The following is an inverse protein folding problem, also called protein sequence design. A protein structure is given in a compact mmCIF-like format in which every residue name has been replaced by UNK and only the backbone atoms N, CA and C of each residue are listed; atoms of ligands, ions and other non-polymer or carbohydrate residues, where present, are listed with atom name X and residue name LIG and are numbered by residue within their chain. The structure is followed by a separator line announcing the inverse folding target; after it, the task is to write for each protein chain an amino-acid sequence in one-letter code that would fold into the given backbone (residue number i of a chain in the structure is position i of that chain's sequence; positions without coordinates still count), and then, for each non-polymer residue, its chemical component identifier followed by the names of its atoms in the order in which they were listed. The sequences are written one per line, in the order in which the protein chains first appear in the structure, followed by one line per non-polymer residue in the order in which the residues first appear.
data_IF_560780881019
#
_entry.id   IF_560780881019
#
_cell.length_a   1.000
_cell.length_b   1.000
_cell.length_c   1.000
_cell.angle_alpha   90.00
_cell.angle_beta   90.00
_cell.angle_gamma   90.00
#
_symmetry.space_group_name_H-M   'P 1'
#
loop_
_entity.id
_entity.type
_entity.pdbx_description
1 polymer ?
#
# COMPACT_ATOMS: atom_id res chain seq x y z
N UNK A 1 5.26 -0.77 7.40
CA UNK A 1 4.88 -1.08 6.31
C UNK A 1 5.57 -0.84 5.77
N UNK A 2 5.76 -0.54 3.96
CA UNK A 2 7.24 0.38 3.40
C UNK A 2 5.90 0.58 2.17
N UNK A 3 7.13 1.99 1.68
CA UNK A 3 6.68 2.71 0.69
C UNK A 3 6.46 2.16 -0.75
N UNK A 4 5.46 2.69 -1.39
CA UNK A 4 5.13 2.19 -2.55
C UNK A 4 5.67 2.08 -3.52
N UNK A 5 6.55 1.22 -4.21
CA UNK A 5 7.32 1.41 -5.45
C UNK A 5 7.14 -0.09 -6.09
N UNK A 6 6.77 1.15 -7.46
CA UNK A 6 6.10 0.04 -8.68
C UNK A 6 7.29 -0.49 -9.26
N UNK A 7 7.96 -0.04 -9.45
CA UNK A 7 9.29 -1.54 -10.12
C UNK A 7 10.11 -2.15 -9.15
N UNK A 8 10.25 -3.22 -9.61
CA UNK A 8 11.00 -4.33 -8.93
C UNK A 8 12.34 -3.77 -8.52
N UNK A 9 12.85 -2.84 -9.47
CA UNK A 9 14.16 -2.44 -9.21
C UNK A 9 14.30 -1.21 -8.29
N UNK A 10 13.36 -0.51 -7.94
CA UNK A 10 13.37 0.53 -7.06
C UNK A 10 13.01 -0.05 -5.56
N UNK A 11 12.29 -1.43 -5.59
CA UNK A 11 12.31 -2.34 -4.25
C UNK A 11 13.44 -2.70 -3.55
N UNK A 12 14.27 -3.06 -4.79
CA UNK A 12 15.21 -3.75 -4.14
C UNK A 12 16.34 -3.27 -3.63
N UNK A 13 16.42 -1.71 -4.22
CA UNK A 13 17.48 -0.25 -3.63
C UNK A 13 17.42 -0.70 -1.87
N UNK A 14 15.71 -0.37 -1.61
CA UNK A 14 15.50 0.29 -0.27
C UNK A 14 16.23 -1.16 0.78
N UNK A 15 15.29 -2.15 0.22
CA UNK A 15 14.38 -3.27 1.42
C UNK A 15 15.14 -4.40 0.74
N UNK A 16 16.27 -4.71 -0.65
CA UNK A 16 15.96 -6.00 -1.31
C UNK A 16 14.76 -6.28 -1.66
N UNK A 17 14.86 -7.76 -1.04
CA UNK A 17 13.45 -8.54 -1.54
C UNK A 17 12.23 -8.52 -0.49
N UNK A 18 11.07 -7.95 -1.05
CA UNK A 18 10.17 -7.47 -0.19
C UNK A 18 9.47 -8.67 0.45
N UNK A 19 9.47 -9.65 -0.52
CA UNK A 19 9.03 -10.65 0.28
C UNK A 19 9.72 -11.60 1.45
N UNK A 20 11.27 -11.18 1.61
CA UNK A 20 11.93 -11.80 2.66
C UNK A 20 11.78 -10.37 4.28
N UNK A 21 10.92 -9.40 3.40
CA UNK A 21 11.18 -8.01 4.39
C UNK A 21 9.56 -8.45 4.59
N UNK A 22 8.75 -8.76 4.25
CA UNK A 22 7.04 -9.09 4.77
C UNK A 22 7.18 -10.24 5.94
N UNK A 23 7.98 -11.10 5.80
CA UNK A 23 8.28 -12.45 6.92
C UNK A 23 8.90 -12.07 7.92
N UNK A 24 9.10 -10.77 8.36
CA UNK A 24 9.68 -10.16 9.36
C UNK A 24 9.06 -9.57 10.24
N UNK A 25 8.13 -8.91 9.33
CA UNK A 25 6.63 -7.82 10.04
C UNK A 25 5.78 -8.65 11.24
N UNK A 26 5.05 -8.30 12.01
CA UNK A 26 3.82 -8.62 12.39
C UNK A 26 2.66 -8.19 11.11
N UNK A 27 2.58 -7.27 10.88
CA UNK A 27 1.33 -6.65 9.89
C UNK A 27 1.82 -6.49 8.52
N UNK A 28 2.63 -7.18 7.88
CA UNK A 28 3.16 -6.62 6.34
C UNK A 28 2.44 -5.70 5.67
N UNK A 29 2.74 -5.01 5.47
CA UNK A 29 1.79 -3.48 5.02
C UNK A 29 2.93 -2.84 3.93
N UNK A 30 1.65 -2.27 3.10
CA UNK A 30 2.05 -1.08 1.83
C UNK A 30 1.59 0.14 1.94
N UNK A 31 2.28 1.11 1.26
CA UNK A 31 1.85 2.72 1.20
C UNK A 31 1.65 2.87 -0.29
N UNK A 32 0.37 3.17 -0.28
CA UNK A 32 0.02 3.64 -1.87
C UNK A 32 -0.75 4.92 -1.83
N UNK A 33 0.27 5.81 -2.80
CA UNK A 33 -0.02 7.23 -2.78
C UNK A 33 -1.25 7.87 -3.45
N UNK A 34 -1.65 8.97 -3.12
CA UNK A 34 -2.76 9.52 -3.95
C UNK A 34 -4.16 8.72 -4.32
N UNK A 35 -4.82 8.24 -5.40
CA UNK A 35 -6.01 7.89 -5.95
C UNK A 35 -5.36 6.93 -6.69
N UNK A 36 -3.87 6.14 -6.54
CA UNK A 36 -3.64 5.48 -7.77
C UNK A 36 -4.28 3.57 -7.45
N UNK A 37 -4.95 3.01 -8.46
CA UNK A 37 -5.71 1.83 -8.48
C UNK A 37 -4.87 1.15 -9.61
N UNK A 38 -3.65 1.13 -10.18
CA UNK A 38 -2.80 0.76 -10.89
C UNK A 38 -1.50 -0.57 -10.94
N UNK A 39 -0.88 -0.22 -9.44
CA UNK A 39 0.07 -1.13 -9.16
C UNK A 39 -0.47 -2.15 -8.64
N UNK A 40 -1.37 -3.39 -9.10
CA UNK A 40 -1.70 -4.15 -8.18
C UNK A 40 -0.54 -5.79 -8.13
N UNK A 41 0.24 -5.54 -8.41
CA UNK A 41 1.29 -6.49 -7.75
C UNK A 41 2.01 -6.17 -6.71
N UNK A 42 1.76 -4.53 -6.34
CA UNK A 42 2.26 -3.94 -4.76
C UNK A 42 1.35 -4.76 -3.91
N UNK A 43 0.43 -4.54 -4.20
CA UNK A 43 -1.39 -5.86 -2.89
C UNK A 43 -0.79 -6.84 -3.20
N UNK A 44 -0.41 -7.64 -4.07
CA UNK A 44 -0.34 -9.27 -4.40
C UNK A 44 0.75 -9.45 -3.44
N UNK A 45 1.99 -8.78 -3.88
CA UNK A 45 3.05 -9.07 -2.66
C UNK A 45 2.85 -9.28 -1.39
N UNK A 46 2.92 -8.26 -0.90
CA UNK A 46 2.15 -8.30 0.37
C UNK A 46 1.02 -9.48 0.97
N UNK A 47 0.46 -9.50 0.40
CA UNK A 47 -0.73 -10.68 0.38
C UNK A 47 -0.60 -12.33 0.02
N UNK A 48 0.22 -11.97 -0.70
CA UNK A 48 0.93 -13.47 -0.91
C UNK A 48 1.69 -14.23 -0.04
N UNK A 49 2.48 -13.09 0.41
CA UNK A 49 3.91 -13.29 1.62
C UNK A 49 2.79 -13.51 3.01
N UNK A 50 2.08 -13.03 3.05
CA UNK A 50 1.05 -12.90 4.52
C UNK A 50 0.10 -13.94 3.94
N UNK A 51 -0.23 -14.82 3.16
CA UNK A 51 -1.02 -15.61 3.56
C UNK A 51 -0.17 -16.96 3.64
N UNK A 52 1.21 -16.88 2.83
CA UNK A 52 2.42 -18.17 3.01
C UNK A 52 2.78 -18.25 4.04
N UNK A 53 2.38 -17.84 5.16
CA UNK A 53 3.01 -17.23 6.74
C UNK A 53 1.74 -17.48 7.36
N UNK A 54 0.79 -17.62 7.21
CA UNK A 54 -0.67 -17.50 8.26
C UNK A 54 -0.70 -15.94 8.66
N UNK A 55 -0.32 -15.07 8.38
CA UNK A 55 -0.49 -13.58 8.89
C UNK A 55 -1.95 -13.02 8.83
N UNK A 56 -2.79 -12.60 9.61
CA UNK A 56 -3.87 -12.44 9.67
C UNK A 56 -4.23 -10.93 8.86
N UNK A 57 -3.62 -10.30 8.88
CA UNK A 57 -3.49 -8.84 8.98
C UNK A 57 -2.81 -8.49 7.66
N UNK A 58 -3.35 -7.73 6.96
CA UNK A 58 -2.37 -7.01 5.72
C UNK A 58 -2.83 -5.46 5.54
N UNK A 59 -1.94 -4.96 5.97
CA UNK A 59 -2.20 -3.65 6.52
C UNK A 59 -2.05 -2.36 5.20
N UNK A 60 -2.30 -1.45 4.76
CA UNK A 60 -2.21 -0.29 3.63
C UNK A 60 -2.41 0.72 4.70
N UNK A 61 -1.19 1.72 4.02
CA UNK A 61 -1.56 2.98 4.50
C UNK A 61 -2.24 4.02 3.24
N UNK A 62 -3.67 4.56 3.40
CA UNK A 62 -4.52 4.46 1.94
C UNK A 62 -4.09 6.45 2.20
N UNK A 63 -4.38 7.13 1.21
CA UNK A 63 -4.70 8.19 0.50
C UNK A 63 -3.64 9.36 0.97
N UNK A 64 -2.41 8.78 1.14
CA UNK A 64 -1.09 9.96 1.33
C UNK A 64 -1.59 10.39 0.33
N UNK A 65 -1.32 11.91 0.00
CA UNK A 65 -1.07 13.01 -0.88
C UNK A 65 -2.27 12.79 -1.94
N UNK A 66 -3.57 12.75 -1.39
CA UNK A 66 -4.66 12.28 -2.33
C UNK A 66 -5.28 14.26 -2.40
N UNK A 67 -4.83 15.07 -2.00
CA UNK A 67 -5.23 16.47 -1.75
C UNK A 67 -6.57 16.97 -1.08
N UNK A 68 -6.80 17.92 -0.73
CA UNK A 68 -8.31 18.21 -0.35
C UNK A 68 -9.59 18.09 -0.55
N UNK A 69 -9.62 17.30 -2.47
CA UNK A 69 -10.87 17.54 -2.87
C UNK A 69 -11.10 15.91 -3.40
N UNK A 70 -10.35 15.14 -2.55
CA UNK A 70 -10.70 13.70 -2.68
C UNK A 70 -11.65 13.56 -2.24
N UNK A 71 -13.13 12.79 -2.82
CA UNK A 71 -14.58 12.99 -2.51
C UNK A 71 -14.49 11.50 -1.81
N UNK A 72 -15.98 11.11 -1.08
CA UNK A 72 -16.15 9.76 -0.41
C UNK A 72 -16.05 8.57 -2.01
N UNK A 73 -16.43 8.69 -2.99
CA UNK A 73 -16.63 8.26 -4.21
C UNK A 73 -15.03 7.84 -4.39
N UNK A 74 -13.61 8.58 -4.39
CA UNK A 74 -12.49 8.76 -4.75
C UNK A 74 -11.99 7.73 -3.02
N UNK A 75 -11.88 7.99 -1.96
CA UNK A 75 -12.06 6.83 -0.85
C UNK A 75 -12.28 5.66 -1.20
N UNK A 76 -13.93 5.19 -1.27
CA UNK A 76 -14.17 4.29 -1.78
C UNK A 76 -13.89 3.36 -2.78
N UNK A 77 -13.31 4.09 -4.13
CA UNK A 77 -13.09 3.57 -5.08
C UNK A 77 -11.55 2.73 -4.75
N UNK A 78 -10.52 3.51 -3.92
CA UNK A 78 -9.14 2.67 -3.43
C UNK A 78 -9.52 1.67 -2.83
N UNK A 79 -9.81 2.36 -1.83
CA UNK A 79 -10.55 1.06 -0.94
C UNK A 79 -11.29 -0.19 -1.05
N UNK A 80 -12.06 -0.63 -2.00
CA UNK A 80 -12.43 -1.43 -2.64
C UNK A 80 -11.76 -1.86 -3.15
N UNK A 81 -10.62 -1.71 -4.02
CA UNK A 81 -9.71 -2.18 -4.86
C UNK A 81 -8.59 -2.47 -4.44
N UNK A 82 -8.11 -2.26 -2.90
CA UNK A 82 -7.32 -2.86 -2.06
C UNK A 82 -8.00 -3.92 -1.01
N UNK A 83 -9.26 -3.92 -0.85
CA UNK A 83 -9.62 -4.94 0.14
C UNK A 83 -9.96 -5.99 -1.17
N UNK A 84 -10.62 -5.71 -2.42
CA UNK A 84 -10.44 -6.96 -3.17
C UNK A 84 -9.31 -8.09 -3.50
N UNK A 85 -8.55 -6.82 -3.66
CA UNK A 85 -6.55 -7.60 -3.90
C UNK A 85 -6.19 -8.66 -2.12
N UNK A 86 -7.06 -8.64 -0.81
CA UNK A 86 -6.49 -8.80 0.11
C UNK A 86 -6.25 -7.89 1.29
N UNK A 87 -6.58 -6.52 1.03
CA UNK A 87 -5.87 -5.88 2.27
C UNK A 87 -6.86 -5.65 3.37
N UNK A 88 -6.66 -6.01 4.19
CA UNK A 88 -7.96 -6.01 5.36
C UNK A 88 -7.48 -5.25 6.61
N UNK A 89 -6.39 -4.67 7.20
CA UNK A 89 -6.09 -3.55 7.34
C UNK A 89 -5.89 -1.85 6.77
N UNK A 90 -6.96 -1.20 7.47
CA UNK A 90 -6.83 -0.12 6.80
C UNK A 90 -5.96 1.45 7.96
N UNK A 91 -5.07 1.81 7.38
CA UNK A 91 -4.34 3.35 8.01
C UNK A 91 -4.49 4.45 7.14
N UNK A 92 -5.53 5.12 7.69
CA UNK A 92 -5.48 6.41 6.79
C UNK A 92 -4.47 7.67 6.93
N UNK A 93 -3.85 7.89 5.87
CA UNK A 93 -2.85 8.99 5.91
C UNK A 93 -4.14 10.51 5.50
N UNK A 94 -4.27 11.37 6.21
CA UNK A 94 -4.10 11.09 8.08
C UNK A 94 -4.91 12.35 8.72
N UNK A 95 -4.73 12.01 10.06
CA UNK A 95 -5.09 13.17 11.06
C UNK A 95 -4.26 14.15 11.48
N UNK A 96 -4.82 15.23 10.90
CA UNK A 96 -3.27 16.14 11.68
C UNK A 96 -4.01 16.53 13.12
N UNK A 97 -2.90 16.77 13.97
CA UNK A 97 -3.67 17.63 15.36
C UNK A 97 -3.68 18.62 15.52
N UNK A 98 -3.55 19.80 14.20
CA UNK A 98 -3.28 21.38 14.31
C UNK A 98 -3.33 21.82 12.91
N UNK A 99 -3.71 22.51 12.00
CA UNK A 99 -2.86 23.27 10.99
C UNK A 99 -1.55 24.26 11.23
N UNK A 100 -1.29 24.70 12.42
CA UNK A 100 -0.99 25.44 12.81
C UNK A 100 0.30 25.06 13.05
N UNK A 101 1.70 25.72 12.17
CA UNK A 101 3.26 24.89 12.31
C UNK A 101 2.89 23.49 10.87
N UNK A 102 4.32 23.60 10.56
CA UNK A 102 4.75 21.93 9.36
C UNK A 102 4.40 21.38 9.79
N UNK A 103 5.36 21.19 11.80
CA UNK A 103 5.82 19.44 11.77
C UNK A 103 4.00 18.86 12.87
N UNK A 104 2.99 19.82 12.46
CA UNK A 104 1.92 18.93 13.00
C UNK A 104 1.03 18.62 11.51
N UNK A 105 1.72 18.68 10.53
CA UNK A 105 0.71 18.36 9.51
C UNK A 105 1.99 17.93 8.47
N UNK A 106 1.36 16.96 7.44
CA UNK A 106 1.95 16.06 6.44
C UNK A 106 0.90 16.54 4.71
N UNK A 107 1.09 15.74 3.76
CA UNK A 107 0.26 16.01 2.65
C UNK A 107 -0.60 16.13 3.29
N UNK A 108 -1.88 17.37 2.84
CA UNK A 108 -3.42 16.38 2.72
C UNK A 108 -3.79 15.25 1.81
N UNK A 109 -4.96 14.99 2.18
CA UNK A 109 -6.02 15.79 3.22
C UNK A 109 -6.37 15.37 4.70
N UNK A 110 -6.33 16.00 5.38
CA UNK A 110 -6.34 15.53 6.87
C UNK A 110 -8.12 14.82 7.10
N UNK A 111 -8.12 13.96 7.51
CA UNK A 111 -9.42 12.94 7.70
C UNK A 111 -9.95 13.22 8.99
N UNK A 112 -10.23 14.69 9.42
CA UNK A 112 -10.67 14.72 10.93
C UNK A 112 -11.44 16.21 10.55
N UNK A 113 -11.66 16.92 11.97
CA UNK A 113 -12.07 17.95 12.07
C UNK A 113 -11.56 19.66 10.99
N UNK A 114 -10.53 19.31 10.35
CA UNK A 114 -9.92 20.29 8.90
C UNK A 114 -10.73 20.06 7.79
N UNK A 115 -11.53 18.67 7.82
CA UNK A 115 -12.47 18.91 6.45
C UNK A 115 -13.57 18.60 6.54
N UNK A 116 -14.47 18.87 6.07
CA UNK A 116 -15.95 19.89 6.60
C UNK A 116 -16.69 18.40 6.02
N UNK A 117 -16.40 17.66 5.26
CA UNK A 117 -16.92 16.66 4.95
C UNK A 117 -16.53 15.10 6.56
N UNK A 118 -15.86 15.39 6.97
CA UNK A 118 -15.30 15.04 8.66
C UNK A 118 -17.02 14.26 9.30
N UNK A 119 -17.88 15.09 9.74
CA UNK A 119 -19.17 14.30 10.47
C UNK A 119 -19.40 13.05 9.57
N UNK A 120 -19.50 12.94 8.10
CA UNK A 120 -20.23 12.00 7.38
C UNK A 120 -19.41 11.14 7.43
N UNK A 121 -18.26 10.95 7.80
CA UNK A 121 -16.71 10.36 7.28
C UNK A 121 -17.15 8.78 7.74
N UNK A 122 -18.06 8.66 8.57
CA UNK A 122 -18.57 7.51 9.47
C UNK A 122 -19.36 6.19 8.62
N UNK A 123 -19.69 6.89 7.43
CA UNK A 123 -20.70 6.21 6.18
C UNK A 123 -19.62 5.16 5.74
N UNK A 124 -18.67 5.86 4.93
CA UNK A 124 -17.07 5.16 4.64
C UNK A 124 -16.45 4.00 5.49
N UNK A 125 -16.26 4.76 7.19
CA UNK A 125 -15.89 3.44 7.66
C UNK A 125 -16.86 2.74 7.97
N UNK A 126 -18.25 2.84 8.19
CA UNK A 126 -18.89 1.62 8.20
C UNK A 126 -19.12 1.09 6.95
N UNK A 127 -18.99 1.66 6.00
CA UNK A 127 -18.91 0.28 4.98
C UNK A 127 -17.58 -0.51 4.66
N UNK A 128 -16.56 -0.08 5.15
CA UNK A 128 -15.42 -0.83 5.28
C UNK A 128 -15.44 -1.91 6.30
N UNK A 129 -16.08 -1.54 7.14
CA UNK A 129 -16.48 -2.08 8.23
C UNK A 129 -16.71 -3.32 8.21
N UNK A 130 -18.00 -3.30 7.18
CA UNK A 130 -18.18 -4.67 6.69
C UNK A 130 -17.68 -5.69 5.58
N UNK A 131 -16.82 -4.82 4.82
CA UNK A 131 -16.47 -5.64 3.83
C UNK A 131 -15.46 -5.92 4.15
N UNK A 132 -14.80 -5.54 5.42
CA UNK A 132 -13.16 -5.91 6.02
C UNK A 132 -13.85 -7.15 6.48
N UNK A 133 -14.77 -7.21 7.10
CA UNK A 133 -15.41 -8.18 7.82
C UNK A 133 -15.68 -9.78 7.14
N UNK A 134 -16.46 -9.42 5.92
CA UNK A 134 -16.84 -10.44 5.57
C UNK A 134 -15.24 -11.32 4.09
N UNK A 135 -14.74 -10.16 4.14
CA UNK A 135 -13.48 -10.37 2.97
C UNK A 135 -12.48 -11.44 4.27
N UNK A 136 -12.83 -11.64 5.25
CA UNK A 136 -11.64 -12.19 6.25
C UNK A 136 -12.28 -13.50 6.54
N UNK A 137 -13.73 -13.96 6.70
CA UNK A 137 -14.05 -15.04 6.07
C UNK A 137 -13.82 -15.65 5.05
N UNK A 138 -13.42 -17.13 5.00
CA UNK A 138 -13.23 -18.23 4.22
C UNK A 138 -11.55 -18.27 3.94
N UNK A 139 -11.24 -18.88 3.42
CA UNK A 139 -9.70 -19.13 2.68
C UNK A 139 -9.99 -18.51 0.95
N UNK A 140 -8.26 -18.19 1.09
CA UNK A 140 -8.41 -18.03 -0.44
C UNK A 140 -7.81 -18.86 -1.23
N UNK A 141 -8.64 -19.39 -2.62
CA UNK A 141 -8.77 -20.15 -3.71
C UNK A 141 -7.92 -19.71 -4.91
N UNK A 142 -6.88 -20.35 -5.51
CA UNK A 142 -6.02 -19.85 -6.44
C UNK A 142 -5.37 -20.92 -6.55
N UNK A 143 -5.85 -21.13 -8.11
CA UNK A 143 -5.24 -22.21 -8.94
C UNK A 143 -3.87 -21.69 -9.91
N UNK A 144 -3.40 -20.72 -10.00
CA UNK A 144 -2.06 -19.82 -10.91
C UNK A 144 -1.24 -19.47 -9.88
N UNK A 145 0.05 -20.12 -9.75
CA UNK A 145 1.00 -20.26 -8.71
C UNK A 145 2.09 -18.74 -9.78
N UNK A 146 1.94 -17.66 -9.49
CA UNK A 146 3.56 -16.74 -10.46
C UNK A 146 4.68 -16.86 -9.18
N UNK A 147 5.26 -17.31 -10.15
CA UNK A 147 6.93 -17.09 -9.60
C UNK A 147 7.04 -15.70 -9.79
N UNK A 148 7.86 -15.08 -8.62
CA UNK A 148 8.05 -13.61 -8.42
C UNK A 148 9.81 -13.88 -8.32
N UNK A 149 10.43 -12.56 -9.55
CA UNK A 149 11.74 -12.82 -9.73
C UNK A 149 12.42 -12.04 -8.75
N UNK A 150 12.18 -11.67 -7.72
CA UNK A 150 12.67 -10.67 -6.50
C UNK A 150 14.08 -11.03 -5.83
N UNK A 151 14.09 -12.47 -5.84
CA UNK A 151 15.38 -12.30 -4.99
C UNK A 151 16.50 -13.09 -6.31
N UNK A 152 16.12 -13.16 -7.63
CA UNK A 152 16.73 -13.35 -8.93
C UNK A 152 17.57 -11.61 -9.00
N UNK A 153 16.39 -10.80 -9.08
CA UNK A 153 17.32 -8.97 -9.28
C UNK A 153 18.15 -9.03 -8.13
N UNK A 154 17.28 -9.33 -6.79
CA UNK A 154 18.27 -9.21 -5.63
C UNK A 154 19.52 -9.84 -5.74
N UNK A 155 20.10 -10.83 -6.44
CA UNK A 155 21.40 -11.70 -6.55
C UNK A 155 22.01 -10.53 -7.89
N UNK A 156 21.39 -9.46 -8.89
CA UNK A 156 22.26 -9.05 -9.29
C UNK A 156 22.49 -7.33 -8.93
N UNK A 157 21.95 -6.97 -7.82
CA UNK A 157 21.88 -6.05 -7.01
C UNK A 157 23.41 -5.15 -7.31
N UNK A 158 23.69 -4.18 -7.34
CA UNK A 158 25.12 -3.51 -7.17
C UNK A 158 24.41 -2.04 -6.69
N UNK A 159 25.68 -1.79 -6.29
CA UNK A 159 25.53 0.14 -5.75
C UNK A 159 25.14 0.91 -6.80
N UNK A 160 25.97 0.77 -8.11
CA UNK A 160 25.76 1.41 -8.98
C UNK A 160 23.78 1.31 -9.29
N UNK A 161 23.11 0.79 -9.19
CA UNK A 161 21.55 0.96 -8.93
C UNK A 161 20.96 1.81 -8.44
N UNK A 162 21.41 2.40 -7.20
CA UNK A 162 21.25 3.55 -6.17
C UNK A 162 21.33 4.85 -6.82
N UNK A 163 22.06 5.26 -8.46
CA UNK A 163 22.40 5.91 -9.01
C UNK A 163 20.96 6.91 -9.62
N UNK A 164 19.86 5.53 -9.86
CA UNK A 164 18.87 5.96 -10.52
C UNK A 164 17.54 6.55 -10.04
N UNK A 165 17.72 6.72 -8.81
CA UNK A 165 17.04 7.23 -7.96
C UNK A 165 16.57 9.17 -8.89
N UNK A 166 17.45 8.91 -9.42
CA UNK A 166 17.43 10.23 -10.28
C UNK A 166 17.38 10.33 -12.27
N UNK A 167 17.49 8.93 -12.63
CA UNK A 167 17.64 8.51 -13.96
C UNK A 167 16.88 7.31 -14.11
N UNK A 168 15.76 7.10 -14.95
CA UNK A 168 15.62 6.32 -15.67
C UNK A 168 16.97 5.23 -15.95
N UNK A 169 16.82 3.80 -15.68
CA UNK A 169 17.80 2.88 -16.05
C UNK A 169 16.71 2.21 -17.08
N UNK A 170 17.39 1.90 -18.68
CA UNK A 170 16.72 1.10 -19.71
C UNK A 170 16.46 -0.64 -19.05
N UNK A 171 17.49 -0.84 -18.26
CA UNK A 171 18.16 -2.13 -18.35
C UNK A 171 17.11 -3.01 -17.47
N UNK A 172 16.59 -2.72 -17.02
CA UNK A 172 16.11 -2.90 -15.68
C UNK A 172 14.04 -3.39 -16.10
N UNK A 173 13.34 -3.10 -17.08
CA UNK A 173 12.41 -3.03 -17.31
C UNK A 173 11.67 -4.35 -18.55
N UNK A 174 12.74 -4.97 -18.79
CA UNK A 174 13.14 -6.03 -19.98
C UNK A 174 13.22 -7.28 -18.85
N UNK A 175 13.23 -7.24 -17.87
CA UNK A 175 13.03 -8.89 -17.15
C UNK A 175 11.71 -8.48 -16.16
#
# INVERSE_FOLDING_TARGET
HVLHEDSLAAQVVPVGSLFRYYETMTYPGIDVLTNRCEAFWVAKQVVSTARQLGKPFVLSELYGGSGWDMGFDGHKRIGDWQAFQGINLRCHHLSWYSMAGESKRDYPASIFHQSAWYPEYKYVEDYFSRINYILQQGEPDCDVLVVHPGESLWAQFHLGWAKWLGSASPAVDEI
#
